data_IF_631996834216
#
_entry.id   IF_631996834216
#
_cell.length_a   1.000
_cell.length_b   1.000
_cell.length_c   1.000
_cell.angle_alpha   90.00
_cell.angle_beta   90.00
_cell.angle_gamma   90.00
#
_symmetry.space_group_name_H-M   'P 1'
#
loop_
_entity.id
_entity.type
_entity.pdbx_description
1 polymer ?
#
# COMPACT_ATOMS: atom_id res chain seq x y z
N UNK A 1 -21.53 -23.48 -25.37
CA UNK A 1 -20.79 -23.00 -25.60
C UNK A 1 -20.06 -21.97 -24.87
N UNK A 2 -20.16 -21.54 -24.15
CA UNK A 2 -19.16 -19.98 -23.66
C UNK A 2 -18.70 -20.32 -22.73
N UNK A 3 -18.21 -21.11 -22.31
CA UNK A 3 -17.84 -20.94 -21.21
C UNK A 3 -16.75 -20.51 -20.74
N UNK A 4 -16.22 -20.40 -21.20
CA UNK A 4 -15.04 -20.10 -20.84
C UNK A 4 -14.26 -19.48 -20.27
N UNK A 5 -13.37 -19.05 -20.07
CA UNK A 5 -12.60 -18.11 -20.18
C UNK A 5 -12.23 -18.16 -18.71
N UNK A 6 -12.92 -18.39 -17.54
CA UNK A 6 -12.50 -17.86 -16.46
C UNK A 6 -11.46 -18.18 -15.92
N UNK A 7 -10.54 -19.00 -16.41
CA UNK A 7 -10.32 -19.72 -15.95
C UNK A 7 -8.64 -18.70 -15.51
N UNK A 8 -8.22 -17.70 -16.81
CA UNK A 8 -6.73 -17.33 -16.92
C UNK A 8 -6.59 -16.73 -15.81
N UNK A 9 -7.57 -15.89 -14.77
CA UNK A 9 -7.33 -15.26 -13.72
C UNK A 9 -6.18 -15.89 -13.09
N UNK A 10 -6.64 -17.17 -12.46
CA UNK A 10 -5.76 -17.41 -11.65
C UNK A 10 -4.44 -17.82 -12.05
N UNK A 11 -4.25 -17.95 -12.97
CA UNK A 11 -2.81 -18.58 -13.33
C UNK A 11 -1.97 -17.18 -13.05
N UNK A 12 -2.42 -16.30 -13.00
CA UNK A 12 -1.66 -14.92 -13.24
C UNK A 12 -1.59 -14.90 -11.40
N UNK A 13 -2.45 -15.03 -11.07
CA UNK A 13 -2.26 -14.66 -9.60
C UNK A 13 -1.12 -15.47 -8.90
N UNK A 14 -1.07 -16.73 -9.01
CA UNK A 14 0.18 -17.58 -8.40
C UNK A 14 1.26 -16.84 -8.78
N UNK A 15 1.43 -16.29 -9.98
CA UNK A 15 3.14 -15.86 -9.86
C UNK A 15 3.19 -14.63 -9.67
N UNK A 16 2.21 -13.92 -8.49
CA UNK A 16 2.68 -12.84 -8.17
C UNK A 16 3.32 -13.10 -6.48
N UNK A 17 4.75 -12.13 -6.51
CA UNK A 17 5.06 -13.06 -5.16
C UNK A 17 4.20 -12.08 -4.02
N UNK A 18 4.45 -12.30 -2.90
CA UNK A 18 4.03 -12.13 -1.71
C UNK A 18 4.48 -10.94 -1.40
N UNK A 19 4.09 -9.87 -1.36
CA UNK A 19 4.57 -8.74 -0.62
C UNK A 19 4.70 -8.81 1.11
N UNK A 20 3.81 -8.91 2.00
CA UNK A 20 3.31 -9.07 2.99
C UNK A 20 4.55 -8.12 3.92
N UNK A 21 4.34 -6.74 3.68
CA UNK A 21 5.46 -5.74 4.67
C UNK A 21 5.48 -6.08 6.06
N UNK A 22 3.83 -6.18 6.48
CA UNK A 22 4.11 -6.28 7.84
C UNK A 22 4.30 -7.61 8.21
N UNK A 23 4.99 -8.71 7.63
CA UNK A 23 6.38 -9.92 8.38
C UNK A 23 7.24 -9.02 8.67
N UNK A 24 7.58 -7.67 8.42
CA UNK A 24 9.14 -7.47 8.42
C UNK A 24 9.22 -5.66 8.57
N UNK A 25 7.90 -5.19 8.76
CA UNK A 25 7.76 -3.35 9.52
C UNK A 25 6.62 -3.76 10.26
N UNK A 26 7.42 -2.61 10.92
CA UNK A 26 6.15 -2.16 12.02
C UNK A 26 5.98 -0.58 12.62
N UNK A 27 5.38 -0.22 13.35
CA UNK A 27 4.76 0.76 13.79
C UNK A 27 4.07 1.84 12.26
N UNK A 28 3.59 1.16 11.66
CA UNK A 28 3.27 1.58 10.45
C UNK A 28 2.09 2.30 10.44
N UNK A 29 1.80 3.45 9.82
CA UNK A 29 1.13 4.60 9.97
C UNK A 29 0.57 5.51 8.54
N UNK A 30 -0.15 6.41 8.42
CA UNK A 30 -0.62 6.95 7.33
C UNK A 30 -0.24 8.52 7.90
N UNK A 31 0.43 9.49 7.49
CA UNK A 31 0.22 10.90 7.29
C UNK A 31 -0.45 11.33 7.64
N UNK A 32 -0.86 12.44 8.13
CA UNK A 32 -2.22 13.14 8.00
C UNK A 32 -3.30 13.31 6.47
N UNK A 33 -2.34 13.50 6.23
CA UNK A 33 -2.79 13.52 4.39
C UNK A 33 -3.70 12.43 4.12
N UNK A 34 -2.90 11.55 4.47
CA UNK A 34 -3.73 9.67 3.88
C UNK A 34 -2.70 8.99 2.68
N UNK A 35 -1.96 10.26 1.91
CA UNK A 35 -1.14 10.41 0.72
C UNK A 35 0.48 9.01 1.26
N UNK A 36 0.82 9.49 2.27
CA UNK A 36 2.23 8.70 2.62
C UNK A 36 2.07 7.40 3.30
N UNK A 37 2.98 6.29 3.54
CA UNK A 37 2.53 4.93 4.40
C UNK A 37 4.16 5.45 4.92
N UNK A 38 4.12 5.54 6.11
CA UNK A 38 4.97 5.29 6.95
C UNK A 38 5.16 3.83 8.04
N UNK A 39 6.39 3.45 8.03
CA UNK A 39 6.71 2.02 8.91
C UNK A 39 8.19 2.22 9.05
N UNK A 40 8.79 1.34 10.15
CA UNK A 40 10.20 0.82 10.58
C UNK A 40 9.97 -0.53 9.81
N UNK A 41 11.21 -0.47 8.77
CA UNK A 41 11.40 -2.17 7.82
C UNK A 41 12.75 -2.32 8.81
N UNK A 42 12.70 -3.60 8.58
CA UNK A 42 14.42 -4.73 9.00
C UNK A 42 14.95 -4.84 7.81
N UNK A 43 16.25 -4.30 8.02
CA UNK A 43 17.32 -4.46 6.87
C UNK A 43 17.44 -5.62 6.74
N UNK A 44 17.79 -6.26 5.25
CA UNK A 44 17.85 -7.39 4.81
C UNK A 44 18.35 -8.67 5.81
N UNK A 45 17.86 -9.65 6.16
CA UNK A 45 18.08 -10.90 7.18
C UNK A 45 18.66 -10.38 8.42
N UNK A 46 18.49 -8.93 9.03
CA UNK A 46 18.74 -8.62 10.04
C UNK A 46 17.45 -9.11 11.49
N UNK A 47 18.05 -9.96 12.52
CA UNK A 47 17.03 -10.74 12.88
C UNK A 47 16.89 -9.72 14.16
N UNK A 48 17.56 -8.88 14.60
CA UNK A 48 17.10 -7.97 15.64
C UNK A 48 16.38 -6.69 15.05
N UNK A 49 15.55 -6.38 15.80
CA UNK A 49 14.84 -5.06 15.65
C UNK A 49 15.77 -3.49 15.68
N UNK A 50 17.35 -4.15 16.25
CA UNK A 50 17.95 -3.09 16.45
C UNK A 50 18.50 -2.18 15.54
N UNK A 51 17.95 -3.03 14.07
CA UNK A 51 18.52 -2.55 12.44
C UNK A 51 17.02 -1.94 12.05
N UNK A 52 16.59 -1.58 12.02
CA UNK A 52 14.58 -1.18 11.20
C UNK A 52 15.43 0.00 10.72
N UNK A 53 14.83 0.69 9.58
CA UNK A 53 14.81 1.70 9.11
C UNK A 53 13.56 2.16 9.08
N UNK A 54 13.13 3.20 9.16
CA UNK A 54 12.30 4.12 8.91
C UNK A 54 12.08 4.95 7.08
N UNK A 55 11.10 4.52 6.97
CA UNK A 55 11.09 5.08 5.21
C UNK A 55 9.31 5.37 5.11
N UNK A 56 9.32 6.48 3.93
CA UNK A 56 8.23 7.08 3.50
C UNK A 56 7.27 6.54 2.38
N UNK A 57 6.49 5.96 2.01
CA UNK A 57 6.06 5.62 0.75
C UNK A 57 5.15 6.47 0.17
N UNK A 58 5.16 6.94 -0.83
CA UNK A 58 3.68 7.79 -1.67
C UNK A 58 3.13 6.76 -2.16
N UNK A 59 1.71 6.84 -1.67
CA UNK A 59 0.90 5.52 -1.96
C UNK A 59 0.14 6.29 -3.10
N UNK A 60 0.27 7.20 -3.79
CA UNK A 60 -0.25 7.73 -5.35
C UNK A 60 0.66 7.12 -6.33
N UNK A 61 1.98 6.28 -5.53
CA UNK A 61 2.76 5.34 -7.09
C UNK A 61 2.14 4.20 -6.87
N UNK A 62 1.56 3.95 -6.40
CA UNK A 62 1.34 2.26 -5.72
C UNK A 62 -0.73 2.10 -5.76
N UNK A 63 -1.32 3.16 -5.83
CA UNK A 63 -2.47 3.00 -6.11
C UNK A 63 -3.66 3.73 -7.19
N UNK A 64 -4.75 2.91 -7.50
CA UNK A 64 -5.70 3.90 -8.15
C UNK A 64 -6.81 3.63 -7.72
N UNK A 65 -7.91 4.78 -8.11
CA UNK A 65 -9.09 4.42 -7.63
C UNK A 65 -9.68 4.24 -9.33
N UNK A 66 -10.71 3.10 -9.50
CA UNK A 66 -10.99 3.07 -10.51
C UNK A 66 -12.14 3.15 -11.05
N UNK A 67 -13.00 3.37 -12.18
CA UNK A 67 -14.37 4.16 -12.42
C UNK A 67 -15.43 3.57 -11.47
N UNK A 68 -15.31 2.70 -11.14
CA UNK A 68 -16.13 1.86 -10.16
C UNK A 68 -16.09 2.43 -8.52
N UNK A 69 -15.24 3.14 -8.14
CA UNK A 69 -14.84 3.27 -7.13
C UNK A 69 -14.12 2.55 -5.97
N UNK A 70 -13.85 1.90 -6.65
CA UNK A 70 -12.54 1.03 -5.90
C UNK A 70 -11.02 1.12 -5.90
N UNK A 71 -10.24 1.31 -5.14
CA UNK A 71 -9.16 1.07 -4.74
C UNK A 71 -8.09 -0.14 -5.79
N UNK A 72 -7.34 0.20 -6.35
CA UNK A 72 -6.87 -1.45 -6.87
C UNK A 72 -5.22 -0.93 -6.88
N UNK A 73 -4.60 -1.97 -6.93
CA UNK A 73 -3.02 -1.83 -7.21
C UNK A 73 -2.48 -1.46 -8.66
N UNK A 74 -2.15 -0.19 -8.79
CA UNK A 74 -1.49 -0.14 -10.15
C UNK A 74 -0.63 0.94 -10.03
N UNK A 75 0.46 1.08 -10.94
CA UNK A 75 1.91 1.78 -10.82
C UNK A 75 1.22 3.47 -10.92
N UNK A 76 1.54 4.38 -10.00
CA UNK A 76 1.10 5.63 -10.34
C UNK A 76 0.02 6.13 -10.83
N UNK A 77 -0.84 4.93 -10.20
CA UNK A 77 -2.31 5.27 -10.18
C UNK A 77 -2.91 6.62 -9.79
N UNK A 78 -2.66 7.25 -9.00
CA UNK A 78 -2.56 8.35 -7.81
C UNK A 78 -3.97 8.65 -7.84
N UNK A 79 -4.16 7.78 -6.59
CA UNK A 79 -5.40 7.72 -6.62
C UNK A 79 -6.18 8.75 -5.03
N UNK A 80 -5.12 9.19 -4.77
CA UNK A 80 -5.76 10.34 -3.79
C UNK A 80 -6.47 11.65 -4.25
N UNK A 81 -6.29 12.21 -5.22
CA UNK A 81 -7.32 13.11 -5.75
C UNK A 81 -9.12 13.02 -5.18
N UNK A 82 -9.13 11.41 -5.76
CA UNK A 82 -10.59 11.07 -6.04
C UNK A 82 -11.15 10.30 -4.43
N UNK A 83 -10.62 10.58 -3.54
CA UNK A 83 -10.42 9.81 -2.67
C UNK A 83 -10.46 10.83 -1.23
N UNK A 84 -10.65 10.60 0.13
CA UNK A 84 -10.73 11.61 1.00
C UNK A 84 -10.47 10.61 2.32
N UNK A 85 -10.19 10.96 3.81
CA UNK A 85 -10.48 10.77 5.27
C UNK A 85 -10.09 8.88 4.95
N UNK A 86 -8.87 8.62 4.45
CA UNK A 86 -8.11 7.51 4.59
C UNK A 86 -7.79 6.84 6.06
N UNK A 87 -7.91 6.27 6.72
CA UNK A 87 -7.35 5.61 7.64
C UNK A 87 -6.42 4.36 7.35
N UNK A 88 -5.58 4.09 8.37
CA UNK A 88 -4.97 2.49 8.18
C UNK A 88 -4.80 1.57 9.41
N UNK A 89 -5.70 0.55 9.30
CA UNK A 89 -5.78 -0.33 10.50
C UNK A 89 -4.95 -1.19 10.91
N UNK A 90 -5.03 -2.37 11.75
CA UNK A 90 -3.50 -2.87 12.52
C UNK A 90 -3.05 -3.75 10.92
N UNK A 91 -4.37 -4.66 10.63
CA UNK A 91 -3.56 -5.09 9.66
C UNK A 91 -3.34 -4.58 8.46
N UNK A 92 -2.75 -3.57 8.00
CA UNK A 92 -2.54 -2.80 6.96
C UNK A 92 -4.15 -2.23 6.00
N UNK A 93 -4.91 -2.58 6.33
CA UNK A 93 -6.42 -2.16 5.86
C UNK A 93 -5.92 -1.10 5.35
N UNK A 94 -6.35 -0.26 4.42
CA UNK A 94 -6.72 1.24 4.04
C UNK A 94 -7.97 1.31 3.62
N UNK A 95 -8.61 2.36 3.90
CA UNK A 95 -9.98 2.63 3.75
C UNK A 95 -10.35 3.88 4.02
N UNK A 96 -10.82 4.21 3.13
CA UNK A 96 -10.76 5.76 2.32
C UNK A 96 -12.28 6.10 1.83
N UNK A 97 -12.87 7.61 1.73
CA UNK A 97 -14.16 7.70 1.43
C UNK A 97 -13.88 8.62 -0.12
N UNK A 98 -14.69 7.78 -0.98
CA UNK A 98 -15.38 7.95 -1.83
C UNK A 98 -16.60 9.06 -2.29
N UNK A 99 -16.78 10.04 -2.93
CA UNK A 99 -17.72 10.36 -3.05
C UNK A 99 -18.11 10.91 -4.84
N UNK A 100 -18.57 9.90 -4.80
CA UNK A 100 -19.67 9.52 -6.83
C UNK A 100 -20.36 10.08 -6.81
N UNK A 101 -21.16 9.97 -7.67
CA UNK A 101 -22.34 10.65 -8.60
C UNK A 101 -23.59 10.17 -7.33
N UNK A 102 -23.06 8.85 -7.14
CA UNK A 102 -24.67 8.03 -6.41
C UNK A 102 -24.51 8.36 -4.44
N UNK A 103 -23.21 9.13 -4.24
CA UNK A 103 -23.25 9.44 -3.05
C UNK A 103 -21.26 8.52 -2.63
N UNK A 104 -21.57 8.82 -1.37
CA UNK A 104 -20.51 8.10 -0.44
C UNK A 104 -19.96 7.05 -0.44
N UNK A 105 -19.24 6.37 -0.44
CA UNK A 105 -18.72 4.98 -0.54
C UNK A 105 -17.91 5.03 -0.30
N UNK A 106 -17.53 3.56 0.58
CA UNK A 106 -15.94 3.56 1.56
C UNK A 106 -15.03 2.43 0.51
N UNK A 107 -14.06 2.64 0.48
CA UNK A 107 -13.32 1.80 -0.65
C UNK A 107 -12.38 1.54 0.23
N UNK A 108 -11.88 0.09 0.28
CA UNK A 108 -10.63 -0.58 0.92
C UNK A 108 -10.09 -1.41 -0.07
N UNK A 109 -8.62 -1.35 0.94
CA UNK A 109 -7.18 -1.90 0.02
C UNK A 109 -6.50 -2.22 0.69
N UNK A 110 -6.28 -4.05 1.29
CA UNK A 110 -5.18 -4.42 1.96
C UNK A 110 -3.95 -3.64 1.44
N UNK A 111 -2.87 -3.10 2.28
CA UNK A 111 -1.79 -2.68 1.45
C UNK A 111 -0.59 -3.50 1.86
N UNK A 112 -0.53 -4.76 2.17
CA UNK A 112 0.18 -5.78 2.79
C UNK A 112 -0.11 -6.79 1.25
N UNK A 113 -0.94 -6.53 0.49
CA UNK A 113 -0.76 -6.73 -1.35
C UNK A 113 -0.22 -6.49 -2.42
N UNK A 114 0.99 -5.03 -1.68
CA UNK A 114 1.24 -4.73 -3.02
C UNK A 114 2.29 -4.00 -2.19
N UNK A 115 2.61 -3.67 -1.05
CA UNK A 115 3.79 -3.25 -0.39
C UNK A 115 4.86 -4.18 0.11
N UNK A 116 5.89 -3.84 -0.77
CA UNK A 116 6.48 -4.77 0.00
C UNK A 116 8.40 -3.80 1.05
N UNK A 117 8.85 -4.27 1.52
CA UNK A 117 9.94 -4.02 2.43
C UNK A 117 11.61 -4.59 1.32
N UNK A 118 11.57 -3.76 0.86
CA UNK A 118 13.41 -3.26 0.17
C UNK A 118 14.33 -3.05 0.88
N UNK A 119 14.59 -4.46 1.54
CA UNK A 119 16.20 -3.71 2.34
C UNK A 119 15.93 -2.79 3.17
N UNK A 120 14.79 -2.54 4.14
CA UNK A 120 14.33 -1.90 4.69
C UNK A 120 13.68 -0.23 4.19
N UNK A 121 13.34 -0.27 3.24
CA UNK A 121 12.75 0.42 2.35
C UNK A 121 11.28 0.04 1.84
N UNK A 122 10.21 0.51 1.86
CA UNK A 122 9.09 0.07 1.40
C UNK A 122 9.10 0.77 0.25
N UNK A 123 8.05 -0.08 -0.46
CA UNK A 123 8.28 0.03 -1.77
C UNK A 123 7.15 -0.60 -2.37
N UNK A 124 6.83 -0.86 -3.77
CA UNK A 124 5.21 -0.74 -4.49
C UNK A 124 5.87 -1.22 -6.11
N UNK A 125 5.63 -2.16 -6.42
CA UNK A 125 6.26 -2.10 -7.96
C UNK A 125 7.67 -1.95 -8.46
N UNK A 126 7.78 -1.00 -9.17
CA UNK A 126 9.35 -0.90 -9.23
C UNK A 126 9.33 0.34 -8.62
N UNK A 127 9.09 1.04 -7.58
CA UNK A 127 9.39 2.28 -7.01
C UNK A 127 9.33 2.15 -5.55
N UNK A 128 10.35 2.31 -5.01
CA UNK A 128 10.78 2.22 -3.56
C UNK A 128 10.70 3.97 -2.71
N UNK A 129 10.28 3.77 -1.87
CA UNK A 129 9.88 5.37 -0.89
C UNK A 129 11.73 5.93 -0.36
N UNK A 130 11.66 6.58 0.30
CA UNK A 130 12.74 7.14 0.70
C UNK A 130 12.96 6.77 2.15
N UNK A 131 14.29 7.40 2.73
CA UNK A 131 14.28 6.67 3.90
C UNK A 131 14.43 8.33 4.80
N UNK A 132 13.60 8.21 5.84
CA UNK A 132 13.61 8.88 6.87
C UNK A 132 14.08 9.10 7.86
N UNK A 133 15.48 9.96 8.50
CA UNK A 133 16.29 10.13 9.02
C UNK A 133 15.72 10.39 10.35
N UNK A 134 14.85 11.35 10.37
CA UNK A 134 14.33 12.04 11.38
C UNK A 134 12.77 11.40 11.85
N UNK A 135 12.53 11.35 13.29
CA UNK A 135 11.32 11.15 13.69
C UNK A 135 9.91 12.06 13.33
N UNK A 136 10.83 13.31 13.22
CA UNK A 136 10.13 14.43 12.99
C UNK A 136 9.10 14.23 12.31
N UNK A 137 9.66 13.98 10.93
CA UNK A 137 9.39 14.16 9.38
C UNK A 137 7.88 13.84 9.18
N UNK A 138 7.40 13.44 10.19
CA UNK A 138 5.55 12.70 10.00
C UNK A 138 4.81 13.18 11.38
N UNK A 139 5.23 14.23 11.81
CA UNK A 139 4.19 14.60 12.66
C UNK A 139 3.34 15.70 12.31
#
# INVERSE_FOLDING_TARGET
MYQRLLIFCFALATLVPANHFLDTCRKVGLTVNGRTLVADCRYKNQKDDEKAYKSALDLNRCLKLNDWGDITAEADGNFLPSVRECRLDKLATLTCVYFGEEGQKNCLFNLNNVVFNKDGILGCFNYTGVPIEDAQAWE
#
